data_IF_521360406239
#
_entry.id   IF_521360406239
#
_cell.length_a   1.000
_cell.length_b   1.000
_cell.length_c   1.000
_cell.angle_alpha   90.00
_cell.angle_beta   90.00
_cell.angle_gamma   90.00
#
_symmetry.space_group_name_H-M   'P 1'
#
loop_
_entity.id
_entity.type
_entity.pdbx_description
1 polymer ?
#
# COMPACT_ATOMS: atom_id res chain seq x y z
N UNK A 1 19.65 -13.62 -1.94
CA UNK A 1 18.89 -13.78 -1.16
C UNK A 1 18.11 -15.49 -0.76
N UNK A 2 18.23 -15.55 0.76
CA UNK A 2 17.83 -16.69 1.33
C UNK A 2 16.10 -16.74 1.79
N UNK A 3 15.96 -17.89 0.84
CA UNK A 3 14.27 -18.13 1.46
C UNK A 3 14.12 -19.18 2.31
N UNK A 4 13.41 -19.39 2.87
CA UNK A 4 11.65 -18.44 3.19
C UNK A 4 12.42 -17.13 3.87
N UNK A 5 11.43 -16.25 3.16
CA UNK A 5 11.43 -14.77 3.06
C UNK A 5 9.98 -14.42 3.81
N UNK A 6 10.16 -13.58 5.00
CA UNK A 6 9.17 -13.06 5.39
C UNK A 6 9.25 -11.80 4.80
N UNK A 7 7.67 -11.00 4.71
CA UNK A 7 7.85 -9.66 3.89
C UNK A 7 6.56 -9.13 4.73
N UNK A 8 6.53 -7.58 4.73
CA UNK A 8 5.61 -6.96 5.33
C UNK A 8 5.20 -5.48 4.53
N UNK A 9 4.81 -5.37 2.81
CA UNK A 9 4.96 -4.28 3.23
C UNK A 9 3.37 -3.41 3.21
N UNK A 10 2.24 -3.80 3.94
CA UNK A 10 1.51 -3.11 4.95
C UNK A 10 1.81 -2.63 6.00
N UNK A 11 3.14 -2.34 6.32
CA UNK A 11 3.11 -2.24 8.12
C UNK A 11 3.03 -0.65 7.69
N UNK A 12 3.23 0.78 7.16
CA UNK A 12 3.02 1.37 6.68
C UNK A 12 1.50 2.10 6.41
N UNK A 13 0.75 1.24 5.54
CA UNK A 13 -0.84 1.07 5.44
C UNK A 13 -1.38 0.86 7.13
N UNK A 14 -0.87 0.08 8.06
CA UNK A 14 -1.38 -0.16 8.71
C UNK A 14 -0.98 1.11 10.21
N UNK A 15 -0.18 1.59 10.20
CA UNK A 15 -0.29 3.01 10.91
C UNK A 15 -1.28 3.89 10.37
N UNK A 16 -1.29 4.61 9.05
CA UNK A 16 -1.50 5.29 8.63
C UNK A 16 -3.33 4.34 9.10
N UNK A 17 -3.94 3.41 8.47
CA UNK A 17 -5.34 3.57 9.00
C UNK A 17 -5.51 3.80 10.38
N UNK A 18 -4.77 3.00 11.13
CA UNK A 18 -4.78 3.23 12.58
C UNK A 18 -5.05 4.75 13.09
N UNK A 19 -4.18 5.93 12.47
CA UNK A 19 -4.70 7.18 12.74
C UNK A 19 -5.59 7.58 12.30
N UNK A 20 -6.12 7.38 10.79
CA UNK A 20 -7.44 7.65 10.37
C UNK A 20 -8.69 6.96 11.18
N UNK A 21 -8.68 5.64 11.92
CA UNK A 21 -9.38 5.53 12.74
C UNK A 21 -9.12 6.38 13.84
N UNK A 22 -8.54 6.27 14.44
CA UNK A 22 -8.29 7.06 16.18
C UNK A 22 -8.86 8.77 15.67
N UNK A 23 -8.51 9.14 14.66
CA UNK A 23 -9.23 10.56 14.02
C UNK A 23 -10.62 10.39 13.61
N UNK A 24 -11.37 9.41 13.16
CA UNK A 24 -12.44 9.27 13.24
C UNK A 24 -13.68 8.91 14.50
N UNK A 25 -12.77 8.53 15.11
CA UNK A 25 -13.28 7.93 16.40
C UNK A 25 -13.67 8.99 17.30
N UNK A 26 -12.84 10.03 17.18
CA UNK A 26 -12.29 11.14 18.57
C UNK A 26 -13.95 12.38 17.31
N UNK A 27 -13.54 12.08 16.49
CA UNK A 27 -14.80 12.36 15.69
C UNK A 27 -16.35 12.77 15.93
N UNK A 28 -16.62 11.14 15.81
CA UNK A 28 -17.77 10.81 16.26
C UNK A 28 -18.49 11.36 17.05
N UNK A 29 -17.38 11.32 18.36
CA UNK A 29 -17.74 11.82 19.79
C UNK A 29 -17.95 13.20 20.04
N UNK A 30 -17.26 13.91 18.97
CA UNK A 30 -17.41 15.52 19.03
C UNK A 30 -19.00 15.80 18.36
N UNK A 31 -19.57 14.85 17.63
CA UNK A 31 -20.30 14.94 16.62
C UNK A 31 -21.40 14.59 17.83
N UNK A 32 -21.56 13.89 18.51
CA UNK A 32 -22.67 13.13 19.45
C UNK A 32 -22.65 14.19 20.51
N UNK A 33 -21.84 14.53 20.73
CA UNK A 33 -21.46 16.07 21.59
C UNK A 33 -22.09 17.08 21.66
N UNK A 34 -21.97 17.65 20.28
CA UNK A 34 -22.60 18.81 19.72
C UNK A 34 -24.47 18.68 19.90
N UNK A 35 -24.70 17.35 19.21
CA UNK A 35 -26.12 17.21 19.22
C UNK A 35 -26.65 16.79 20.57
N UNK A 36 -25.72 16.61 21.19
CA UNK A 36 -26.33 16.36 22.76
C UNK A 36 -26.24 17.47 23.45
N UNK A 37 -25.93 18.70 23.14
CA UNK A 37 -25.86 19.99 23.49
C UNK A 37 -26.87 21.00 22.96
N UNK A 38 -27.36 20.30 22.27
CA UNK A 38 -28.75 21.34 21.66
C UNK A 38 -27.85 21.71 20.43
N UNK A 39 -26.76 21.74 19.93
CA UNK A 39 -26.02 22.76 18.47
C UNK A 39 -26.06 21.41 17.31
N UNK A 40 -27.28 21.48 17.12
CA UNK A 40 -27.47 21.12 15.89
C UNK A 40 -27.41 21.61 14.49
N UNK A 41 -26.85 22.54 14.39
CA UNK A 41 -26.47 23.13 12.96
C UNK A 41 -24.61 22.77 13.18
N UNK A 42 -24.21 22.92 14.09
CA UNK A 42 -22.21 22.44 14.50
C UNK A 42 -22.60 20.91 14.02
N UNK A 43 -23.61 20.06 14.79
CA UNK A 43 -23.72 18.77 14.70
C UNK A 43 -24.17 18.61 12.97
N UNK A 44 -24.59 19.00 12.59
CA UNK A 44 -24.84 18.58 11.26
C UNK A 44 -23.76 19.07 10.33
N UNK A 45 -23.03 20.30 10.36
CA UNK A 45 -21.98 20.44 9.62
C UNK A 45 -20.71 19.82 9.42
N UNK A 46 -20.41 19.53 10.89
CA UNK A 46 -19.84 18.22 10.85
C UNK A 46 -19.78 16.62 10.55
N UNK A 47 -20.96 16.77 10.59
CA UNK A 47 -21.55 15.45 10.14
C UNK A 47 -21.44 15.32 8.39
N UNK A 48 -21.88 16.26 7.68
CA UNK A 48 -21.43 16.64 6.12
C UNK A 48 -19.70 16.22 6.37
N UNK A 49 -19.07 17.04 6.91
CA UNK A 49 -17.46 17.00 6.64
C UNK A 49 -17.34 14.99 6.65
N UNK A 50 -17.58 14.73 7.85
CA UNK A 50 -17.40 13.24 7.89
C UNK A 50 -17.90 12.12 6.88
N UNK A 51 -19.12 12.63 6.13
CA UNK A 51 -19.43 12.01 4.95
C UNK A 51 -18.55 11.97 3.88
N UNK A 52 -18.22 13.54 3.61
CA UNK A 52 -17.28 14.09 2.71
C UNK A 52 -15.77 13.20 2.62
N UNK A 53 -15.59 13.22 4.29
CA UNK A 53 -14.11 12.29 4.33
C UNK A 53 -14.29 10.87 4.13
N UNK A 54 -15.32 10.33 4.69
CA UNK A 54 -16.11 8.48 4.41
C UNK A 54 -15.97 8.44 2.97
N UNK A 55 -16.08 9.42 1.73
CA UNK A 55 -16.24 9.16 0.20
C UNK A 55 -14.62 8.77 -0.39
N UNK A 56 -13.98 10.12 0.17
CA UNK A 56 -12.16 10.12 0.08
C UNK A 56 -11.58 9.05 0.33
N UNK A 57 -11.94 8.32 1.63
CA UNK A 57 -11.61 6.89 2.26
C UNK A 57 -12.03 5.63 1.52
N UNK A 58 -13.46 6.05 1.11
CA UNK A 58 -13.97 4.55 0.31
C UNK A 58 -13.36 4.52 -1.15
N UNK A 59 -12.94 5.53 -1.37
CA UNK A 59 -12.15 5.60 -2.96
C UNK A 59 -10.91 5.36 -2.90
N UNK A 60 -10.06 5.77 -1.77
CA UNK A 60 -8.62 5.31 -1.54
C UNK A 60 -8.70 3.45 -1.20
N UNK A 61 -9.67 3.33 -0.86
CA UNK A 61 -9.84 1.56 -0.92
C UNK A 61 -9.55 0.94 -1.73
N UNK A 62 -10.08 1.28 -2.88
CA UNK A 62 -9.58 1.03 -4.40
C UNK A 62 -7.88 0.87 -5.04
N UNK A 63 -6.98 1.24 -3.61
CA UNK A 63 -5.74 1.22 -3.84
C UNK A 63 -4.91 0.09 -3.16
N UNK A 64 -4.06 -0.98 -3.64
CA UNK A 64 -3.64 -1.81 -2.72
C UNK A 64 -3.48 -1.41 -1.45
N UNK A 65 -3.01 -1.83 -0.26
CA UNK A 65 -2.18 -1.47 0.61
C UNK A 65 -1.01 -2.39 1.18
N UNK A 66 -0.35 -2.63 0.33
CA UNK A 66 0.77 -3.71 0.39
C UNK A 66 0.45 -4.65 0.90
N UNK A 67 1.44 -5.98 0.88
CA UNK A 67 0.92 -7.18 1.74
C UNK A 67 1.84 -7.59 2.56
N UNK A 68 1.69 -8.84 3.31
CA UNK A 68 2.24 -9.31 4.58
C UNK A 68 2.27 -10.36 4.35
N UNK A 69 2.97 -11.28 4.45
CA UNK A 69 3.30 -13.31 4.16
C UNK A 69 4.51 -13.55 4.17
N UNK A 70 4.64 -14.31 3.89
CA UNK A 70 5.96 -15.56 3.37
C UNK A 70 6.18 -15.81 2.15
N UNK A 71 7.27 -16.02 1.65
CA UNK A 71 7.74 -16.15 0.07
C UNK A 71 8.50 -17.45 0.44
N UNK A 72 8.20 -18.56 -0.32
CA UNK A 72 9.11 -20.03 -0.68
C UNK A 72 9.55 -20.24 -1.68
N UNK A 73 10.55 -21.35 -1.80
CA UNK A 73 10.70 -21.60 -3.17
C UNK A 73 9.79 -21.96 -4.40
N UNK A 74 8.90 -22.12 -3.73
CA UNK A 74 7.58 -22.81 -4.76
C UNK A 74 6.08 -21.89 -4.56
N UNK A 75 6.15 -20.94 -3.57
CA UNK A 75 4.78 -20.45 -3.11
C UNK A 75 4.88 -19.40 -2.34
N UNK A 76 3.85 -18.51 -2.70
CA UNK A 76 3.82 -16.87 -1.76
C UNK A 76 2.35 -16.86 -1.27
N UNK A 77 3.11 -17.08 0.04
CA UNK A 77 2.05 -17.24 1.40
C UNK A 77 1.24 -15.75 1.85
N UNK A 78 -0.07 -15.33 1.24
CA UNK A 78 -0.30 -13.69 1.90
C UNK A 78 -1.33 -13.90 3.24
N UNK A 79 -1.00 -13.07 3.61
CA UNK A 79 -1.83 -13.16 5.43
C UNK A 79 -2.66 -12.00 5.28
N UNK A 80 -4.36 -12.11 5.48
CA UNK A 80 -5.18 -11.23 5.36
C UNK A 80 -4.34 -10.21 6.84
N UNK A 81 -4.41 -8.77 5.76
CA UNK A 81 -3.97 -7.83 7.15
C UNK A 81 -5.51 -7.41 7.67
N UNK A 82 -5.24 -7.46 9.05
CA UNK A 82 -6.43 -6.24 9.49
C UNK A 82 -6.21 -5.10 10.71
N UNK A 83 -6.62 -4.46 10.61
CA UNK A 83 -6.81 -2.87 11.82
C UNK A 83 -7.71 -2.92 12.33
N UNK A 84 -7.57 -3.01 14.15
CA UNK A 84 -9.07 -2.84 15.01
C UNK A 84 -10.34 -3.86 14.25
N UNK A 85 -9.96 -4.83 13.86
CA UNK A 85 -11.40 -5.95 12.79
C UNK A 85 -11.52 -5.41 11.71
N UNK A 86 -11.03 -4.10 11.04
CA UNK A 86 -11.26 -3.97 9.68
C UNK A 86 -9.53 -4.36 9.05
N UNK A 87 -10.80 -5.35 7.74
CA UNK A 87 -9.48 -5.71 6.97
C UNK A 87 -8.95 -5.06 6.38
N UNK A 88 -7.53 -4.80 5.46
CA UNK A 88 -7.07 -4.17 4.97
C UNK A 88 -7.70 -4.51 3.43
N UNK A 89 -7.59 -4.03 2.08
CA UNK A 89 -7.60 -4.38 1.01
C UNK A 89 -6.41 -4.60 0.14
N UNK A 90 -6.23 -6.18 0.50
CA UNK A 90 -4.87 -6.77 0.75
C UNK A 90 -5.38 -8.50 -0.22
N UNK A 91 -4.52 -8.78 -1.17
CA UNK A 91 -4.74 -10.32 -1.79
C UNK A 91 -4.17 -11.25 -0.41
N UNK A 92 -4.97 -11.96 -0.02
CA UNK A 92 -5.08 -13.20 0.93
C UNK A 92 -5.22 -14.45 0.49
N UNK A 93 -4.29 -15.53 0.85
CA UNK A 93 -3.95 -17.12 0.22
C UNK A 93 -2.66 -17.57 -0.10
N UNK A 94 -2.63 -18.04 -0.80
CA UNK A 94 -1.49 -19.13 -1.06
C UNK A 94 -1.58 -18.71 -2.51
N UNK A 95 -0.52 -18.50 -3.06
CA UNK A 95 0.24 -18.71 -4.77
C UNK A 95 0.86 -19.35 -4.65
N UNK A 96 0.95 -19.97 -5.76
CA UNK A 96 2.47 -21.26 -6.77
C UNK A 96 2.79 -19.94 -7.08
N UNK A 97 4.18 -20.10 -7.42
CA UNK A 97 4.75 -18.86 -8.26
C UNK A 97 5.45 -19.00 -9.59
N UNK A 98 4.33 -20.44 -10.00
CA UNK A 98 4.44 -20.13 -11.68
C UNK A 98 3.31 -19.44 -12.26
N UNK A 99 2.32 -18.57 -11.33
CA UNK A 99 1.51 -17.77 -11.56
C UNK A 99 1.92 -16.42 -11.54
N UNK A 100 3.19 -16.21 -11.44
CA UNK A 100 3.99 -14.88 -11.56
C UNK A 100 4.77 -15.31 -13.07
N UNK A 101 4.83 -13.71 -13.18
CA UNK A 101 5.46 -13.71 -15.11
C UNK A 101 6.84 -12.85 -14.53
N UNK A 102 6.61 -12.00 -13.66
CA UNK A 102 8.07 -10.90 -13.67
C UNK A 102 7.97 -10.21 -12.07
N UNK A 103 9.24 -9.94 -12.02
CA UNK A 103 9.40 -8.79 -10.69
C UNK A 103 9.20 -7.66 -10.80
N UNK A 104 8.21 -6.93 -10.42
CA UNK A 104 7.92 -5.20 -10.96
C UNK A 104 8.63 -4.40 -9.94
N UNK A 105 9.45 -3.80 -10.12
CA UNK A 105 10.14 -2.70 -9.56
C UNK A 105 9.48 -0.96 -10.50
N UNK A 106 8.37 -0.30 -9.69
CA UNK A 106 7.82 0.55 -9.56
C UNK A 106 8.51 1.68 -8.62
N UNK A 107 9.06 3.09 -9.37
CA UNK A 107 9.71 4.25 -8.71
C UNK A 107 8.72 5.29 -8.50
N UNK A 108 8.91 5.55 -7.36
CA UNK A 108 7.77 7.00 -7.22
C UNK A 108 8.49 7.76 -6.90
N UNK A 109 8.69 9.06 -7.11
CA UNK A 109 9.15 10.09 -7.03
C UNK A 109 8.05 11.23 -6.52
N UNK A 110 8.26 11.33 -5.15
CA UNK A 110 7.18 12.19 -4.89
C UNK A 110 7.89 14.17 -4.30
N UNK A 111 7.59 14.43 -5.11
CA UNK A 111 7.68 15.84 -5.08
C UNK A 111 7.05 16.45 -4.18
N UNK A 112 6.91 16.92 -2.70
CA UNK A 112 6.56 17.20 -1.71
C UNK A 112 7.11 19.15 -1.77
N UNK A 113 6.36 20.14 -2.03
CA UNK A 113 7.01 21.31 -2.31
C UNK A 113 7.37 21.89 -0.73
N UNK A 114 7.30 20.93 0.56
CA UNK A 114 7.88 21.71 2.04
C UNK A 114 8.97 21.02 2.02
N UNK A 115 9.58 19.55 1.21
CA UNK A 115 10.56 19.37 2.45
C UNK A 115 12.13 19.37 1.25
N UNK A 116 12.91 19.50 1.84
CA UNK A 116 14.21 19.88 1.33
C UNK A 116 14.74 19.04 0.27
N UNK A 117 14.27 17.42 0.61
CA UNK A 117 14.75 16.27 -0.38
C UNK A 117 13.26 15.89 -1.14
N UNK A 118 13.49 15.04 -2.27
CA UNK A 118 12.31 14.30 -3.10
C UNK A 118 12.73 12.90 -2.57
N UNK A 119 11.66 12.37 -1.69
CA UNK A 119 11.45 11.00 -1.56
C UNK A 119 11.28 9.99 -2.65
N UNK A 120 12.29 9.52 -3.01
CA UNK A 120 12.10 8.39 -4.06
C UNK A 120 11.90 7.33 -3.42
N UNK A 121 10.91 6.56 -3.37
CA UNK A 121 10.09 5.36 -2.93
C UNK A 121 10.23 4.67 -3.88
N UNK A 122 11.00 3.05 -4.41
CA UNK A 122 10.70 2.14 -4.99
C UNK A 122 9.19 0.86 -4.20
N UNK A 123 9.05 0.57 -5.02
CA UNK A 123 7.77 -0.72 -4.94
C UNK A 123 8.03 -1.77 -5.56
N UNK A 124 8.21 -2.74 -4.73
CA UNK A 124 8.89 -3.95 -5.72
C UNK A 124 7.42 -4.88 -5.31
N UNK A 125 7.21 -5.42 -6.43
CA UNK A 125 6.03 -6.34 -6.57
C UNK A 125 6.01 -7.46 -7.11
N UNK A 126 5.29 -8.64 -6.94
CA UNK A 126 5.48 -9.98 -8.03
C UNK A 126 4.30 -9.84 -8.84
N UNK A 127 4.20 -10.10 -9.97
CA UNK A 127 3.50 -9.38 -11.25
C UNK A 127 2.85 -10.82 -11.52
N UNK A 128 1.08 -10.47 -11.15
CA UNK A 128 0.68 -12.13 -11.60
C UNK A 128 0.34 -12.37 -12.67
N UNK A 129 0.56 -13.58 -13.47
CA UNK A 129 -0.67 -13.76 -14.59
C UNK A 129 -2.09 -13.65 -14.63
N UNK A 130 -2.44 -13.12 -15.68
CA UNK A 130 -3.99 -13.31 -15.73
C UNK A 130 -5.11 -13.91 -14.60
N UNK A 131 -5.67 -13.08 -14.06
CA UNK A 131 -6.34 -14.41 -12.93
C UNK A 131 -5.76 -14.28 -11.47
N UNK A 132 -4.37 -14.02 -11.47
CA UNK A 132 -3.51 -13.99 -10.54
C UNK A 132 -3.23 -12.23 -9.77
N UNK A 133 -3.35 -11.73 -8.29
CA UNK A 133 -3.19 -10.46 -8.14
C UNK A 133 -1.78 -10.32 -8.11
N UNK A 134 -1.13 -9.23 -8.22
CA UNK A 134 0.22 -8.51 -7.96
C UNK A 134 0.24 -8.31 -6.23
N UNK A 135 1.23 -9.10 -6.10
CA UNK A 135 1.62 -8.79 -4.68
C UNK A 135 2.90 -8.24 -4.20
N UNK A 136 2.82 -6.76 -3.07
CA UNK A 136 3.71 -5.85 -2.92
C UNK A 136 4.67 -6.61 -2.23
N UNK A 137 5.78 -6.98 -2.36
CA UNK A 137 6.65 -7.74 -1.55
C UNK A 137 7.31 -6.41 -0.40
N UNK A 138 7.67 -5.25 -0.99
CA UNK A 138 8.67 -4.41 -0.67
C UNK A 138 8.77 -3.23 -0.57
N UNK A 139 8.30 -1.83 -0.01
CA UNK A 139 8.13 -0.41 -0.16
C UNK A 139 9.30 0.38 0.68
N UNK A 140 10.52 0.66 -0.09
CA UNK A 140 11.71 1.25 0.52
C UNK A 140 11.87 2.36 -0.11
N UNK A 141 13.26 3.06 0.50
CA UNK A 141 13.94 3.65 -0.95
C UNK A 141 14.38 3.18 -2.10
N UNK A 142 14.22 3.69 -3.32
CA UNK A 142 15.04 3.50 -4.65
C UNK A 142 15.60 2.46 -4.70
N UNK A 143 17.25 3.20 -4.15
CA UNK A 143 18.32 2.09 -4.11
C UNK A 143 18.12 0.81 -3.55
N UNK A 144 17.94 0.58 -2.41
CA UNK A 144 17.50 -0.65 -1.03
C UNK A 144 16.28 -1.21 -1.91
N UNK A 145 14.99 -0.44 -2.74
CA UNK A 145 14.03 -1.35 -3.35
C UNK A 145 14.68 -2.08 -4.90
N UNK A 146 15.59 -1.33 -5.31
CA UNK A 146 16.17 -1.72 -6.76
C UNK A 146 17.29 -2.88 -6.38
N UNK A 147 18.39 -3.24 -5.32
CA UNK A 147 18.93 -4.26 -5.30
C UNK A 147 18.55 -5.24 -4.90
N UNK A 148 17.18 -5.49 -3.92
CA UNK A 148 16.37 -5.65 -3.62
C UNK A 148 15.40 -6.70 -4.41
N UNK A 149 15.16 -6.43 -5.35
CA UNK A 149 14.42 -6.55 -6.80
C UNK A 149 14.82 -6.97 -7.56
N UNK A 150 16.36 -6.72 -8.06
CA UNK A 150 17.50 -7.34 -9.12
C UNK A 150 17.71 -8.88 -8.09
N UNK A 151 17.66 -8.81 -6.42
CA UNK A 151 18.38 -10.02 -6.10
C UNK A 151 17.04 -11.19 -5.57
N UNK A 152 15.77 -10.57 -6.13
CA UNK A 152 14.68 -11.42 -5.90
C UNK A 152 14.27 -12.14 -7.12
N UNK A 153 14.48 -11.21 -8.18
CA UNK A 153 14.18 -11.56 -9.78
C UNK A 153 15.79 -12.46 -10.03
N UNK A 154 16.76 -12.98 -9.37
CA UNK A 154 17.59 -13.83 -9.68
C UNK A 154 17.14 -14.83 -8.75
N UNK A 155 17.09 -14.84 -7.79
CA UNK A 155 16.67 -15.99 -6.87
C UNK A 155 15.28 -16.44 -7.29
N UNK A 156 14.23 -15.77 -7.93
CA UNK A 156 12.99 -16.81 -8.40
C UNK A 156 13.05 -17.21 -9.61
N UNK A 157 14.70 -16.81 -10.46
CA UNK A 157 14.41 -16.64 -11.84
C UNK A 157 13.14 -16.24 -12.69
N UNK A 158 12.60 -14.98 -12.40
CA UNK A 158 11.43 -13.81 -13.01
C UNK A 158 12.36 -12.91 -13.32
N UNK A 159 11.85 -12.70 -14.73
CA UNK A 159 12.43 -11.17 -15.63
C UNK A 159 12.00 -9.68 -14.53
N UNK A 160 12.91 -9.27 -14.48
CA UNK A 160 13.00 -7.98 -13.83
C UNK A 160 12.28 -6.96 -14.87
N UNK A 161 11.14 -5.85 -14.44
CA UNK A 161 10.18 -5.37 -15.35
C UNK A 161 10.05 -3.89 -14.64
N UNK A 162 10.63 -2.89 -15.17
CA UNK A 162 10.32 -1.62 -14.62
C UNK A 162 8.32 -1.20 -15.15
N UNK A 163 7.79 -0.96 -14.02
CA UNK A 163 7.16 -0.27 -13.95
C UNK A 163 7.04 1.15 -14.30
N UNK A 164 5.75 1.69 -15.10
CA UNK A 164 5.18 2.83 -14.68
C UNK A 164 4.20 3.21 -13.88
N UNK A 165 4.17 4.36 -12.90
CA UNK A 165 3.43 4.74 -12.11
C UNK A 165 2.38 5.53 -12.73
N UNK A 166 1.54 5.38 -12.99
CA UNK A 166 0.41 6.32 -13.31
C UNK A 166 0.29 7.22 -13.04
N UNK A 167 0.51 8.49 -13.91
CA UNK A 167 0.24 10.15 -13.21
C UNK A 167 2.08 10.69 -13.25
N UNK A 168 2.88 9.79 -13.05
CA UNK A 168 3.89 10.29 -13.49
C UNK A 168 4.64 10.38 -14.78
N UNK A 169 5.31 11.49 -15.16
CA UNK A 169 5.81 11.60 -16.50
C UNK A 169 7.01 11.19 -15.98
N UNK A 170 7.44 10.21 -17.11
CA UNK A 170 9.14 10.01 -16.16
C UNK A 170 9.91 10.79 -17.38
N UNK A 171 10.79 11.63 -16.61
CA UNK A 171 11.71 12.36 -17.80
C UNK A 171 12.94 10.90 -17.78
N UNK A 172 13.00 10.64 -18.61
CA UNK A 172 14.04 10.14 -19.07
C UNK A 172 15.18 10.88 -18.75
N UNK A 173 16.37 10.58 -18.02
CA UNK A 173 17.52 11.53 -18.35
C UNK A 173 18.77 10.59 -19.08
N UNK A 174 18.53 10.44 -20.40
CA UNK A 174 19.33 9.71 -21.38
C UNK A 174 20.70 10.74 -20.82
N UNK A 175 21.85 9.84 -19.90
CA UNK A 175 23.29 9.92 -19.87
C UNK A 175 24.06 9.65 -21.73
#
# INVERSE_FOLDING_TARGET
MNLPLDFNSAEPWTRIVKIALTIAAVYAIAVVGLFGKGNFLGGAVLLVFGLAFYAVLRRARRVSMGAAGRLTASAVTVHPVRVWGFSLNVPSGEFSLDRFSAVGLAERIVVTRSASLPRNTGIVQLLGRPGTPNIEVMIDDIDTARGFAEELSATLNLELQSLAVPGQTIRRYTV
#
